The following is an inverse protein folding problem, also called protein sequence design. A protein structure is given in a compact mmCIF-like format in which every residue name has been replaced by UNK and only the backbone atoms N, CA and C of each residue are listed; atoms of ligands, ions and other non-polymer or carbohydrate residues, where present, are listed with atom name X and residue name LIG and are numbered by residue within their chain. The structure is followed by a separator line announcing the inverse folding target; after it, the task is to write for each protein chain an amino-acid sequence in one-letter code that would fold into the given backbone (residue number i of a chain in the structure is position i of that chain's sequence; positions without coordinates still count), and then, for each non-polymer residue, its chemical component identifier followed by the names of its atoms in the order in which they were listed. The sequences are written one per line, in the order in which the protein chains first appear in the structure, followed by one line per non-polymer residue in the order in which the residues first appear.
data_IF_666016086445
#
_entry.id   IF_666016086445
#
_cell.length_a   1.000
_cell.length_b   1.000
_cell.length_c   1.000
_cell.angle_alpha   90.00
_cell.angle_beta   90.00
_cell.angle_gamma   90.00
#
_symmetry.space_group_name_H-M   'P 1'
#
loop_
_entity.id
_entity.type
_entity.pdbx_description
1 polymer ?
#
# COMPACT_ATOMS: atom_id res chain seq x y z
N UNK A 1 -12.59 -47.66 -55.08
CA UNK A 1 -13.83 -47.13 -56.02
C UNK A 1 -15.32 -47.76 -55.77
N UNK A 2 -16.42 -46.85 -56.36
CA UNK A 2 -17.84 -46.98 -55.99
C UNK A 2 -18.28 -46.02 -54.51
N UNK A 3 -18.94 -45.37 -54.97
CA UNK A 3 -19.90 -44.29 -55.72
C UNK A 3 -20.86 -43.72 -54.73
N UNK A 4 -21.44 -42.42 -55.62
CA UNK A 4 -22.42 -41.48 -54.72
C UNK A 4 -23.45 -41.72 -54.49
N UNK A 5 -23.91 -41.37 -53.67
CA UNK A 5 -25.79 -41.38 -53.98
C UNK A 5 -26.10 -39.91 -52.66
N UNK A 6 -26.52 -38.72 -53.67
CA UNK A 6 -27.24 -37.73 -52.88
C UNK A 6 -28.64 -37.91 -52.93
N UNK A 7 -29.49 -37.35 -52.04
CA UNK A 7 -30.35 -36.86 -52.11
C UNK A 7 -31.91 -36.79 -51.20
N UNK A 8 -31.76 -35.28 -50.45
CA UNK A 8 -33.12 -34.48 -49.87
C UNK A 8 -34.31 -35.31 -49.09
N UNK A 9 -34.99 -34.94 -47.84
CA UNK A 9 -35.91 -33.31 -48.46
C UNK A 9 -35.81 -32.73 -46.99
N UNK A 10 -35.88 -31.43 -47.02
CA UNK A 10 -36.40 -30.81 -46.06
C UNK A 10 -38.27 -30.74 -45.70
N UNK A 11 -38.54 -30.23 -44.54
CA UNK A 11 -40.04 -29.91 -44.10
C UNK A 11 -40.18 -28.69 -42.91
N UNK A 12 -40.34 -28.09 -42.94
CA UNK A 12 -41.29 -27.20 -41.82
C UNK A 12 -41.50 -27.78 -40.84
N UNK A 13 -41.92 -27.68 -39.67
CA UNK A 13 -43.26 -26.82 -38.74
C UNK A 13 -42.52 -25.91 -37.99
N UNK A 14 -43.88 -25.11 -38.34
CA UNK A 14 -43.99 -23.72 -37.23
C UNK A 14 -44.51 -24.27 -36.30
N UNK A 15 -44.10 -23.15 -35.29
CA UNK A 15 -45.08 -22.38 -34.15
C UNK A 15 -46.09 -22.99 -33.24
N UNK A 16 -45.26 -23.02 -31.74
CA UNK A 16 -46.63 -22.80 -30.72
C UNK A 16 -45.63 -22.44 -29.53
N UNK A 17 -46.16 -21.21 -29.15
CA UNK A 17 -45.54 -20.14 -27.82
C UNK A 17 -45.99 -20.93 -26.55
N UNK A 18 -45.38 -20.96 -25.89
CA UNK A 18 -45.38 -20.80 -24.32
C UNK A 18 -44.53 -20.11 -23.77
N UNK A 19 -45.27 -19.27 -22.69
CA UNK A 19 -44.81 -18.03 -22.46
C UNK A 19 -44.78 -18.49 -20.53
N UNK A 20 -43.79 -18.13 -19.50
CA UNK A 20 -43.70 -17.72 -18.81
C UNK A 20 -42.69 -18.81 -17.74
N UNK A 21 -42.08 -18.50 -16.69
CA UNK A 21 -41.48 -17.23 -16.29
C UNK A 21 -40.27 -17.19 -15.60
N UNK A 22 -39.74 -15.88 -16.10
CA UNK A 22 -37.99 -15.62 -14.75
C UNK A 22 -36.81 -16.78 -14.65
N UNK A 23 -36.19 -16.63 -15.57
CA UNK A 23 -34.81 -17.41 -15.09
C UNK A 23 -33.76 -16.34 -15.74
N UNK A 24 -32.77 -15.12 -15.89
CA UNK A 24 -32.16 -14.41 -16.62
C UNK A 24 -31.19 -14.82 -15.53
N UNK A 25 -30.35 -16.45 -16.06
CA UNK A 25 -29.35 -17.02 -15.65
C UNK A 25 -28.30 -16.26 -16.68
N UNK A 26 -27.50 -15.44 -16.49
CA UNK A 26 -25.95 -15.66 -16.90
C UNK A 26 -25.60 -14.81 -18.38
N UNK A 27 -24.37 -13.88 -18.34
CA UNK A 27 -23.54 -14.26 -18.53
C UNK A 27 -22.11 -13.64 -17.51
N UNK A 28 -21.41 -15.14 -16.71
CA UNK A 28 -20.80 -15.00 -17.38
C UNK A 28 -19.68 -14.18 -17.79
N UNK A 29 -19.29 -13.13 -17.19
CA UNK A 29 -17.98 -12.31 -17.65
C UNK A 29 -16.45 -13.58 -17.31
N UNK A 30 -16.11 -14.49 -18.11
CA UNK A 30 -15.20 -14.95 -18.11
C UNK A 30 -14.43 -13.91 -18.07
N UNK A 31 -13.40 -13.24 -17.23
CA UNK A 31 -12.11 -12.69 -17.38
C UNK A 31 -11.66 -12.32 -18.76
N UNK A 32 -12.17 -11.84 -19.72
CA UNK A 32 -11.25 -11.27 -20.84
C UNK A 32 -10.08 -11.02 -20.20
N UNK A 33 -8.93 -11.36 -21.17
CA UNK A 33 -7.21 -11.04 -20.71
C UNK A 33 -7.50 -9.67 -20.26
N UNK A 34 -7.28 -9.07 -19.08
CA UNK A 34 -6.65 -8.36 -19.04
C UNK A 34 -5.21 -7.98 -20.20
N UNK A 35 -5.56 -7.48 -21.12
CA UNK A 35 -4.55 -6.92 -21.84
C UNK A 35 -3.40 -6.14 -21.22
N UNK A 36 -2.22 -6.88 -21.27
CA UNK A 36 -0.46 -6.55 -20.93
C UNK A 36 -0.56 -4.63 -20.96
N UNK A 37 -1.44 -4.12 -20.99
CA UNK A 37 -1.38 -2.66 -21.10
C UNK A 37 -1.77 -2.31 -19.81
N UNK A 38 -2.05 -2.28 -18.78
CA UNK A 38 -2.12 -2.43 -17.51
C UNK A 38 -0.55 -2.40 -17.07
N UNK A 39 0.45 -2.92 -17.74
CA UNK A 39 2.31 -2.62 -17.04
C UNK A 39 2.14 -1.41 -17.93
N UNK A 40 1.79 -0.45 -18.45
CA UNK A 40 2.28 0.77 -19.21
C UNK A 40 1.27 1.86 -19.11
N UNK A 41 0.32 1.72 -18.87
CA UNK A 41 -0.73 3.28 -18.31
C UNK A 41 -0.40 3.99 -17.40
N UNK A 42 0.71 4.13 -16.33
CA UNK A 42 0.86 4.92 -15.64
C UNK A 42 1.58 5.71 -14.77
N UNK A 43 2.73 5.62 -16.15
CA UNK A 43 4.04 6.40 -15.57
C UNK A 43 4.68 7.19 -16.86
N UNK A 44 4.86 8.29 -16.20
CA UNK A 44 5.65 9.17 -17.04
C UNK A 44 7.06 8.87 -16.80
N UNK A 45 7.86 8.65 -18.15
CA UNK A 45 9.44 8.34 -18.04
C UNK A 45 9.92 9.91 -18.59
N UNK A 46 10.96 10.60 -17.64
CA UNK A 46 11.52 11.19 -18.12
C UNK A 46 13.14 11.08 -17.30
N UNK A 47 13.90 11.82 -18.46
CA UNK A 47 15.60 11.83 -17.85
C UNK A 47 15.82 13.46 -17.68
N UNK A 48 16.28 13.32 -16.25
CA UNK A 48 17.11 14.45 -15.76
C UNK A 48 18.52 14.07 -15.83
N UNK A 49 18.87 14.45 -17.15
CA UNK A 49 20.79 14.19 -17.28
C UNK A 49 20.40 12.40 -17.45
N UNK A 50 21.54 11.88 -16.90
CA UNK A 50 21.97 10.41 -16.83
C UNK A 50 20.70 9.71 -16.22
N UNK A 51 19.73 10.46 -15.07
CA UNK A 51 18.96 9.33 -14.46
C UNK A 51 17.59 9.40 -15.35
N UNK A 52 16.82 8.51 -15.04
CA UNK A 52 15.76 8.01 -15.19
C UNK A 52 14.45 8.40 -14.04
N UNK A 53 13.66 8.92 -14.04
CA UNK A 53 13.18 9.12 -13.31
C UNK A 53 11.00 8.35 -13.89
N UNK A 54 10.98 7.51 -13.14
CA UNK A 54 9.64 7.45 -13.16
C UNK A 54 8.38 8.13 -12.28
N UNK A 55 7.64 8.41 -12.81
CA UNK A 55 6.35 9.15 -12.46
C UNK A 55 5.29 8.67 -12.28
N UNK A 56 4.20 8.20 -11.42
CA UNK A 56 3.28 7.92 -11.48
C UNK A 56 2.31 9.11 -11.58
N UNK A 57 1.31 9.46 -12.48
CA UNK A 57 0.49 10.64 -12.71
C UNK A 57 -0.68 10.17 -12.52
N UNK A 58 -1.74 9.15 -12.09
CA UNK A 58 -2.75 8.86 -11.72
C UNK A 58 -4.07 9.34 -10.41
N UNK A 59 -4.38 8.97 -10.43
CA UNK A 59 -5.70 9.22 -9.14
C UNK A 59 -4.67 7.91 -8.03
N UNK A 60 -4.42 8.29 -7.03
CA UNK A 60 -3.89 7.64 -5.76
C UNK A 60 -4.38 6.28 -5.82
N UNK A 61 -5.44 6.29 -5.73
CA UNK A 61 -6.25 4.73 -6.17
C UNK A 61 -5.67 3.58 -7.10
N UNK A 62 -5.68 4.18 -8.55
CA UNK A 62 -5.43 3.58 -9.51
C UNK A 62 -3.45 3.31 -9.51
N UNK A 63 -2.73 4.37 -8.54
CA UNK A 63 -2.04 3.85 -8.21
C UNK A 63 -1.09 2.80 -7.51
N UNK A 64 -2.34 2.77 -6.30
CA UNK A 64 -2.22 1.81 -5.64
C UNK A 64 -2.80 0.46 -6.02
N UNK A 65 -3.91 0.09 -7.35
CA UNK A 65 -3.92 -0.91 -8.10
C UNK A 65 -2.37 -1.42 -8.97
N UNK A 66 -2.07 -0.24 -9.35
CA UNK A 66 -0.70 -0.50 -10.32
C UNK A 66 0.05 -0.86 -9.46
N UNK A 67 0.36 -1.04 -7.93
CA UNK A 67 1.25 -1.35 -6.99
C UNK A 67 1.00 -2.51 -6.73
N UNK A 68 -0.69 -2.53 -6.41
CA UNK A 68 -0.85 -4.38 -6.05
C UNK A 68 -0.46 -5.39 -7.36
N UNK A 69 -1.04 -4.77 -8.11
CA UNK A 69 -0.35 -5.81 -10.02
C UNK A 69 0.80 -6.44 -9.94
N UNK A 70 1.90 -5.15 -9.96
CA UNK A 70 3.62 -5.33 -9.84
C UNK A 70 3.80 -6.40 -8.54
N UNK A 71 3.30 -6.30 -7.27
CA UNK A 71 3.70 -7.22 -6.77
C UNK A 71 2.91 -8.31 -5.99
N UNK A 72 1.89 -8.33 -6.34
CA UNK A 72 1.00 -9.27 -6.13
C UNK A 72 0.36 -10.30 -7.60
N UNK A 73 0.91 -10.82 -7.98
CA UNK A 73 1.23 -11.76 -9.43
C UNK A 73 -0.68 -11.68 -9.36
N UNK A 74 -1.69 -12.54 -8.86
CA UNK A 74 -2.42 -13.15 -8.83
C UNK A 74 -3.13 -13.51 -7.67
N UNK A 75 -2.86 -13.54 -6.55
CA UNK A 75 -3.96 -13.54 -5.14
C UNK A 75 -3.16 -12.99 -4.12
N UNK A 76 -3.62 -12.18 -3.16
CA UNK A 76 -3.69 -12.10 -1.94
C UNK A 76 -4.17 -12.53 -0.79
N UNK A 77 -3.80 -13.01 0.06
CA UNK A 77 -4.65 -13.57 1.24
C UNK A 77 -5.53 -12.29 2.34
N UNK A 78 -4.96 -11.42 1.82
CA UNK A 78 -5.31 -10.08 3.00
C UNK A 78 -5.36 -8.73 1.95
N UNK A 79 -6.08 -8.08 2.20
CA UNK A 79 -6.48 -6.58 1.24
C UNK A 79 -6.71 -5.48 2.31
N UNK A 80 -6.10 -4.68 2.13
CA UNK A 80 -5.86 -3.59 3.16
C UNK A 80 -7.06 -2.54 2.72
N UNK A 81 -7.78 -1.74 2.84
CA UNK A 81 -8.48 -0.49 2.65
C UNK A 81 -8.35 0.55 3.22
N UNK A 82 -7.66 1.34 2.85
CA UNK A 82 -7.23 2.82 3.86
C UNK A 82 -8.37 4.10 2.82
N UNK A 83 -8.73 4.79 3.39
CA UNK A 83 -8.93 6.09 2.59
C UNK A 83 -7.82 7.11 3.50
N UNK A 84 -7.21 7.62 2.08
CA UNK A 84 -5.46 8.05 2.13
C UNK A 84 -5.30 9.64 2.52
N UNK A 85 -7.04 9.93 2.45
CA UNK A 85 -7.28 11.66 2.33
C UNK A 85 -7.70 11.95 3.93
N UNK A 86 -7.87 10.88 4.77
CA UNK A 86 -8.22 11.54 6.18
C UNK A 86 -7.21 11.39 7.41
N UNK A 87 -6.76 12.79 7.38
CA UNK A 87 -5.79 12.75 8.51
C UNK A 87 -5.74 11.34 9.60
N UNK A 88 -4.67 10.89 9.84
CA UNK A 88 -4.54 9.61 10.85
C UNK A 88 -3.51 8.54 10.66
N UNK A 89 -2.57 8.42 10.86
CA UNK A 89 -1.93 6.75 11.34
C UNK A 89 -2.15 6.19 9.80
N UNK A 90 -2.51 6.51 8.79
CA UNK A 90 -2.10 5.48 7.26
C UNK A 90 -0.58 5.02 7.01
N UNK A 91 0.36 5.79 7.13
CA UNK A 91 1.60 5.35 6.95
C UNK A 91 2.02 4.21 7.76
N UNK A 92 1.32 4.22 8.72
CA UNK A 92 1.67 2.90 9.66
C UNK A 92 1.42 1.10 8.86
N UNK A 93 0.02 1.10 7.84
CA UNK A 93 0.26 0.25 7.19
C UNK A 93 1.03 0.42 6.16
N UNK A 94 1.58 1.23 5.42
CA UNK A 94 2.85 0.92 4.23
C UNK A 94 3.18 -0.31 4.88
N UNK A 95 4.28 -0.90 6.07
CA UNK A 95 4.37 -2.07 6.17
C UNK A 95 3.75 -2.91 6.22
N UNK A 96 2.26 -3.09 5.90
CA UNK A 96 1.63 -4.43 5.80
C UNK A 96 2.66 -5.31 4.42
N UNK A 97 2.50 -5.13 3.54
CA UNK A 97 3.39 -5.95 2.72
C UNK A 97 4.24 -6.43 2.52
N UNK A 98 5.00 -5.97 4.11
CA UNK A 98 6.54 -6.48 4.79
C UNK A 98 6.36 -7.49 6.07
N UNK A 99 5.05 -7.25 6.27
CA UNK A 99 4.27 -7.72 8.02
C UNK A 99 4.42 -9.17 7.84
N UNK A 100 3.68 -9.59 9.48
CA UNK A 100 3.82 -11.54 9.42
C UNK A 100 2.37 -11.31 8.32
N UNK A 101 1.42 -10.52 8.04
CA UNK A 101 0.39 -10.22 7.34
C UNK A 101 0.52 -9.77 5.99
N UNK A 102 0.86 -10.00 4.96
CA UNK A 102 1.61 -9.38 3.91
C UNK A 102 0.35 -9.52 2.68
N UNK A 103 -0.30 -8.00 2.41
CA UNK A 103 -1.39 -7.51 1.48
C UNK A 103 -0.96 -5.99 1.11
N UNK A 104 -2.06 -6.10 -0.29
CA UNK A 104 -1.56 -4.46 -1.26
C UNK A 104 -2.20 -4.06 -0.11
N UNK A 105 -1.82 -2.43 -0.30
CA UNK A 105 -2.76 -1.74 0.71
C UNK A 105 -4.12 -0.79 -0.83
N UNK A 106 -5.10 -1.22 -0.60
CA UNK A 106 -6.20 -0.50 -1.76
C UNK A 106 -6.67 1.05 -0.89
N UNK A 107 -6.32 1.92 -1.95
CA UNK A 107 -7.37 3.18 -1.61
C UNK A 107 -8.79 3.29 -1.48
N UNK A 108 -9.38 3.71 -1.16
CA UNK A 108 -10.64 4.26 -1.53
C UNK A 108 -10.74 6.32 -2.30
N UNK A 109 -11.64 6.50 -2.64
CA UNK A 109 -11.71 7.86 -2.86
C UNK A 109 -12.00 8.70 -2.02
N UNK A 110 -11.87 9.64 -2.09
CA UNK A 110 -11.49 10.72 -1.41
C UNK A 110 -13.19 11.08 -0.40
N UNK A 111 -14.20 10.49 -1.17
CA UNK A 111 -15.79 9.91 -0.62
C UNK A 111 -15.54 9.07 0.37
N UNK A 112 -14.94 8.28 0.64
CA UNK A 112 -14.91 6.83 1.32
C UNK A 112 -14.83 6.12 0.28
N UNK A 113 -15.63 5.82 -0.87
CA UNK A 113 -16.13 4.75 -1.48
C UNK A 113 -15.09 4.33 -2.88
N UNK A 114 -15.25 3.00 -2.85
CA UNK A 114 -14.42 2.49 -3.77
C UNK A 114 -14.78 2.43 -5.20
N UNK A 115 -14.08 2.71 -5.80
CA UNK A 115 -13.96 3.15 -7.52
C UNK A 115 -14.40 1.93 -8.20
N UNK A 116 -14.87 1.45 -8.94
CA UNK A 116 -15.46 -0.48 -9.81
C UNK A 116 -13.78 -0.86 -10.18
N UNK A 117 -12.64 0.48 -10.23
CA UNK A 117 -11.19 -0.14 -10.50
C UNK A 117 -10.94 -1.21 -9.39
N UNK A 118 -11.01 -0.23 -8.05
CA UNK A 118 -10.31 -0.94 -6.80
C UNK A 118 -10.92 -2.56 -6.63
N UNK A 119 -12.56 -2.10 -6.72
CA UNK A 119 -13.69 -3.42 -7.01
C UNK A 119 -12.84 -5.13 -7.78
N UNK A 120 -12.63 -4.27 -8.87
CA UNK A 120 -12.07 -5.05 -9.88
C UNK A 120 -10.92 -6.11 -9.72
N UNK A 121 -9.89 -5.16 -9.04
CA UNK A 121 -8.56 -5.45 -8.53
C UNK A 121 -8.85 -6.38 -7.45
N UNK A 122 -9.55 -5.85 -6.24
CA UNK A 122 -10.07 -7.06 -4.88
C UNK A 122 -10.71 -8.41 -5.20
N UNK A 123 -11.38 -8.41 -6.56
CA UNK A 123 -11.84 -9.55 -7.21
C UNK A 123 -10.58 -10.73 -7.91
N UNK A 124 -9.36 -9.39 -8.33
CA UNK A 124 -8.90 -10.20 -9.11
C UNK A 124 -7.63 -10.67 -8.14
N UNK A 125 -7.28 -10.48 -7.07
CA UNK A 125 -6.39 -10.59 -5.47
C UNK A 125 -7.04 -12.16 -4.80
N UNK A 126 -8.78 -11.82 -4.74
CA UNK A 126 -9.60 -12.89 -4.41
C UNK A 126 -8.96 -13.29 -2.90
N UNK A 127 -9.17 -12.69 -1.91
CA UNK A 127 -8.10 -12.38 -0.77
C UNK A 127 -9.19 -13.45 0.15
N UNK A 128 -8.65 -13.74 1.37
CA UNK A 128 -9.46 -14.40 2.30
C UNK A 128 -10.17 -13.32 3.52
N UNK A 129 -9.13 -12.32 3.06
CA UNK A 129 -9.96 -11.07 3.99
C UNK A 129 -9.63 -9.81 3.68
N UNK A 130 -10.59 -8.86 3.89
CA UNK A 130 -10.51 -7.48 3.71
C UNK A 130 -10.42 -6.99 5.38
N UNK A 131 -9.56 -6.24 5.05
CA UNK A 131 -9.39 -5.27 6.51
C UNK A 131 -9.42 -3.82 5.93
N UNK A 132 -10.62 -3.44 6.43
CA UNK A 132 -10.53 -1.68 6.91
C UNK A 132 -9.86 -1.16 7.83
N UNK A 133 -8.87 -0.28 7.38
CA UNK A 133 -7.88 0.51 8.22
C UNK A 133 -7.98 2.23 8.82
N UNK A 134 -8.39 2.38 9.87
CA UNK A 134 -8.48 3.84 10.38
C UNK A 134 -9.63 4.63 9.70
N UNK A 135 -9.77 5.39 10.11
CA UNK A 135 -11.01 6.20 9.73
C UNK A 135 -11.32 6.30 8.00
N UNK A 136 -12.62 6.84 7.45
CA UNK A 136 -13.00 8.16 6.44
C UNK A 136 -12.73 6.68 5.07
N UNK A 137 -13.08 5.36 5.40
CA UNK A 137 -13.41 4.09 4.63
C UNK A 137 -15.14 4.46 4.69
N UNK A 138 -16.14 4.24 3.95
CA UNK A 138 -17.12 4.40 4.14
C UNK A 138 -17.54 2.26 4.37
N UNK A 139 -18.50 2.40 5.05
CA UNK A 139 -19.10 0.91 5.97
C UNK A 139 -19.46 -0.01 4.18
N UNK A 140 -19.92 0.96 3.58
CA UNK A 140 -20.59 0.19 2.56
C UNK A 140 -19.60 -0.30 1.70
N UNK A 141 -18.34 0.44 1.76
CA UNK A 141 -16.85 0.11 0.75
C UNK A 141 -16.25 -1.07 1.44
N UNK A 142 -16.55 -1.09 2.41
CA UNK A 142 -15.93 -2.49 3.37
C UNK A 142 -16.75 -3.73 2.97
N UNK A 143 -17.89 -3.26 3.06
CA UNK A 143 -19.22 -4.67 2.47
C UNK A 143 -18.94 -5.05 1.54
N UNK A 144 -18.72 -3.78 0.34
CA UNK A 144 -18.71 -4.16 -1.19
C UNK A 144 -17.55 -4.59 -1.36
N UNK A 145 -16.10 -4.76 -1.08
CA UNK A 145 -15.13 -5.00 -1.07
C UNK A 145 -14.97 -6.80 -0.52
N UNK A 146 -15.83 -6.81 0.78
CA UNK A 146 -15.93 -8.34 1.28
C UNK A 146 -16.79 -9.14 -0.18
N UNK A 147 -18.00 -8.75 -0.57
CA UNK A 147 -19.06 -8.87 -1.48
C UNK A 147 -18.23 -9.26 -2.69
N UNK A 148 -17.35 -8.63 -3.48
CA UNK A 148 -16.91 -8.96 -4.79
C UNK A 148 -15.51 -9.80 -4.09
N UNK A 149 -15.11 -9.56 -3.19
CA UNK A 149 -13.92 -10.62 -3.25
C UNK A 149 -14.89 -12.17 -2.71
N UNK A 150 -15.66 -11.97 -2.20
CA UNK A 150 -16.71 -13.64 -2.00
C UNK A 150 -17.25 -14.40 -3.41
N UNK A 151 -17.29 -13.18 -4.01
CA UNK A 151 -18.43 -13.90 -5.52
C UNK A 151 -17.21 -14.18 -6.02
N UNK A 152 -15.74 -13.42 -6.51
CA UNK A 152 -14.42 -14.29 -6.95
C UNK A 152 -14.17 -15.14 -6.08
N UNK A 153 -13.99 -15.45 -4.97
CA UNK A 153 -13.89 -17.04 -4.39
C UNK A 153 -14.56 -17.83 -4.95
N UNK A 154 -15.85 -17.82 -4.91
CA UNK A 154 -17.04 -18.64 -5.61
C UNK A 154 -16.64 -19.45 -6.50
N UNK A 155 -16.66 -17.99 -7.26
CA UNK A 155 -16.39 -18.69 -8.90
C UNK A 155 -14.78 -19.02 -8.90
N UNK A 156 -13.84 -19.17 -7.91
CA UNK A 156 -12.48 -20.08 -8.09
C UNK A 156 -12.78 -21.46 -6.97
N UNK A 157 -12.79 -22.26 -7.79
CA UNK A 157 -12.85 -24.12 -7.53
C UNK A 157 -11.96 -23.80 -6.31
N UNK A 158 -10.73 -23.94 -6.17
CA UNK A 158 -9.43 -24.03 -5.64
C UNK A 158 -9.89 -22.85 -4.04
N UNK A 159 -10.83 -21.89 -3.97
CA UNK A 159 -10.46 -21.04 -3.04
C UNK A 159 -12.27 -21.95 -2.24
N UNK A 160 -11.62 -21.94 -0.60
CA UNK A 160 -12.93 -22.33 0.08
C UNK A 160 -13.07 -21.30 1.38
N UNK A 161 -14.31 -21.40 1.52
CA UNK A 161 -14.61 -20.40 3.22
C UNK A 161 -15.39 -19.27 2.94
N UNK A 162 -15.65 -18.56 3.85
CA UNK A 162 -16.28 -17.22 3.67
C UNK A 162 -15.03 -15.89 4.05
N UNK A 163 -15.13 -14.67 2.76
CA UNK A 163 -14.34 -13.97 3.22
C UNK A 163 -14.57 -13.02 4.55
N UNK A 164 -13.64 -13.03 5.52
CA UNK A 164 -13.70 -12.18 6.46
C UNK A 164 -13.58 -11.07 6.26
N UNK A 165 -13.98 -9.81 6.99
CA UNK A 165 -14.13 -8.10 7.23
C UNK A 165 -13.66 -8.15 8.31
N UNK A 166 -13.06 -7.30 8.62
CA UNK A 166 -11.92 -6.86 10.02
C UNK A 166 -11.73 -5.53 9.57
N UNK A 167 -12.18 -4.91 10.66
CA UNK A 167 -11.99 -3.22 11.10
C UNK A 167 -11.15 -2.79 11.80
N UNK A 168 -9.59 -2.24 11.60
CA UNK A 168 -9.12 -1.65 12.80
C UNK A 168 -8.74 -0.35 12.60
N UNK A 169 -9.63 0.57 13.53
CA UNK A 169 -9.75 1.38 13.78
C UNK A 169 -9.96 1.72 15.20
N UNK A 170 -8.81 2.61 15.98
CA UNK A 170 -8.90 2.94 17.37
C UNK A 170 -9.34 4.37 17.55
N UNK A 171 -9.75 4.85 18.33
CA UNK A 171 -10.45 6.08 18.84
C UNK A 171 -9.34 7.58 18.79
N UNK A 172 -7.90 6.86 18.08
CA UNK A 172 -7.24 7.73 18.29
C UNK A 172 -6.34 7.31 16.97
N UNK A 173 -4.70 7.81 16.20
CA UNK A 173 -4.17 7.06 15.27
C UNK A 173 -3.45 6.37 15.93
N UNK A 174 -2.78 6.51 17.51
CA UNK A 174 -2.38 5.90 18.27
C UNK A 174 -2.84 4.32 18.04
N UNK A 175 -4.13 4.48 18.58
CA UNK A 175 -4.63 3.90 18.80
C UNK A 175 -4.64 2.44 17.76
N UNK A 176 -5.31 3.46 16.87
CA UNK A 176 -5.34 2.38 15.20
C UNK A 176 -3.67 1.90 15.06
N UNK A 177 -2.64 2.51 15.31
CA UNK A 177 -1.24 2.13 15.08
C UNK A 177 -0.86 0.73 15.89
N UNK A 178 -1.45 0.89 16.94
CA UNK A 178 -1.39 -0.33 17.89
C UNK A 178 -2.14 -1.75 17.71
N UNK A 179 -3.16 -1.64 17.43
CA UNK A 179 -4.39 -2.43 16.65
C UNK A 179 -3.35 -2.81 15.48
N UNK A 180 -3.27 -2.42 14.26
CA UNK A 180 -2.54 -3.00 13.07
C UNK A 180 -0.97 -3.52 13.55
N UNK A 181 -0.23 -2.99 14.88
CA UNK A 181 1.14 -3.68 15.30
C UNK A 181 0.15 -5.41 15.76
N UNK A 182 -0.60 -4.86 16.36
CA UNK A 182 -0.98 -6.70 17.58
C UNK A 182 -1.63 -7.86 15.99
N UNK A 183 -2.34 -7.05 15.29
CA UNK A 183 -2.74 -8.03 14.31
C UNK A 183 -1.96 -8.54 13.38
N UNK A 184 -0.89 -7.61 13.20
CA UNK A 184 0.31 -7.76 12.01
C UNK A 184 1.58 -8.11 12.18
N UNK A 185 1.81 -8.44 13.39
CA UNK A 185 2.98 -8.93 14.02
C UNK A 185 2.75 -10.19 15.28
N UNK A 186 1.70 -10.94 15.29
CA UNK A 186 1.18 -12.05 15.90
C UNK A 186 2.10 -12.81 16.69
N UNK A 187 3.29 -13.21 16.41
CA UNK A 187 4.28 -14.17 16.75
C UNK A 187 5.65 -12.73 17.38
N UNK A 188 5.57 -11.94 17.54
CA UNK A 188 6.00 -10.71 18.13
C UNK A 188 6.96 -9.97 16.97
N UNK A 189 7.60 -8.77 17.15
CA UNK A 189 8.49 -8.74 16.20
C UNK A 189 10.24 -8.01 16.31
N UNK A 190 10.97 -8.47 15.87
CA UNK A 190 12.47 -8.09 15.91
C UNK A 190 12.47 -6.49 16.55
N UNK A 191 11.87 -5.77 15.96
CA UNK A 191 12.29 -4.40 16.15
C UNK A 191 10.63 -3.85 16.47
N UNK A 192 10.33 -2.74 17.25
CA UNK A 192 9.50 -1.71 17.01
C UNK A 192 10.22 -0.51 16.65
N UNK A 193 8.91 0.41 15.76
CA UNK A 193 9.45 1.62 15.59
C UNK A 193 8.47 2.68 16.16
N UNK A 194 8.76 3.58 16.71
CA UNK A 194 8.16 4.55 17.93
C UNK A 194 8.24 5.93 16.66
N UNK A 195 7.55 6.74 16.37
CA UNK A 195 6.89 7.76 15.31
C UNK A 195 6.27 8.46 16.42
N UNK A 196 6.26 9.84 16.96
CA UNK A 196 5.76 11.07 17.65
C UNK A 196 4.27 10.97 16.47
N UNK A 197 3.46 11.05 17.40
CA UNK A 197 2.07 11.23 16.98
C UNK A 197 1.44 12.49 16.69
N UNK A 198 1.97 13.58 17.64
CA UNK A 198 2.25 15.01 17.90
C UNK A 198 3.23 15.47 16.81
N UNK A 199 3.85 14.46 15.89
CA UNK A 199 5.26 15.18 15.07
C UNK A 199 4.91 15.51 13.62
N UNK A 200 4.86 17.01 12.91
CA UNK A 200 4.45 17.52 11.77
C UNK A 200 4.72 16.74 10.78
N UNK A 201 5.56 15.78 10.75
CA UNK A 201 6.56 14.73 9.89
C UNK A 201 5.80 13.17 9.86
N UNK A 202 4.87 13.14 10.74
CA UNK A 202 4.54 11.89 11.45
C UNK A 202 4.50 11.03 10.06
N UNK A 203 3.90 11.13 8.70
CA UNK A 203 3.36 10.19 8.31
C UNK A 203 4.49 9.98 7.45
N UNK A 204 5.37 10.97 6.46
CA UNK A 204 7.03 10.71 6.09
C UNK A 204 7.60 9.56 6.82
N UNK A 205 8.02 9.93 8.36
CA UNK A 205 8.65 9.46 9.46
C UNK A 205 7.67 7.47 9.38
N UNK A 206 6.35 7.45 9.36
CA UNK A 206 6.01 6.21 9.61
C UNK A 206 5.86 5.74 8.34
N UNK A 207 6.47 5.95 7.04
CA UNK A 207 6.84 5.46 5.69
C UNK A 207 7.78 5.01 5.74
N UNK A 208 9.06 5.92 6.39
CA UNK A 208 10.04 5.52 6.51
C UNK A 208 10.43 4.13 6.92
N UNK A 209 9.61 4.43 8.28
CA UNK A 209 9.79 3.10 9.36
C UNK A 209 8.95 1.87 8.69
N UNK A 210 7.89 2.52 8.12
CA UNK A 210 7.02 1.10 7.16
C UNK A 210 8.12 -0.18 6.41
N UNK A 211 8.68 1.03 5.35
CA UNK A 211 9.81 0.27 4.66
C UNK A 211 10.91 -1.17 5.00
N UNK A 212 11.09 -0.84 6.16
CA UNK A 212 11.97 -1.54 7.45
C UNK A 212 11.11 -2.80 7.36
N UNK A 213 10.26 -2.90 7.36
CA UNK A 213 9.83 -4.01 7.05
C UNK A 213 10.34 -5.46 8.62
N UNK A 214 11.18 -5.03 9.21
CA UNK A 214 11.27 -6.12 10.18
C UNK A 214 10.70 -5.75 11.97
N UNK A 215 9.94 -4.59 11.37
CA UNK A 215 8.68 -4.26 12.73
C UNK A 215 7.54 -3.55 12.39
N UNK A 216 6.85 -3.62 13.50
CA UNK A 216 5.26 -2.35 13.55
C UNK A 216 6.19 -0.97 13.88
N UNK A 217 5.37 0.18 13.40
CA UNK A 217 5.10 1.29 13.40
C UNK A 217 4.45 1.04 14.40
N UNK A 218 4.51 1.92 15.59
CA UNK A 218 3.52 2.45 17.24
C UNK A 218 3.78 4.14 16.68
N UNK A 219 2.77 4.73 16.82
CA UNK A 219 2.75 6.10 16.66
C UNK A 219 2.27 6.26 18.18
N UNK A 220 2.89 7.38 19.13
CA UNK A 220 3.36 7.52 20.38
C UNK A 220 3.06 9.35 20.83
N UNK A 221 2.25 9.60 21.28
CA UNK A 221 1.62 11.02 22.27
C UNK A 221 2.92 10.82 23.71
N UNK A 222 3.28 12.19 23.76
CA UNK A 222 3.77 11.92 25.19
C UNK A 222 2.88 11.83 26.64
N UNK A 223 1.81 12.00 26.61
CA UNK A 223 0.68 11.87 27.41
C UNK A 223 -0.06 10.41 26.93
N UNK A 224 0.27 9.57 26.02
CA UNK A 224 -0.58 8.39 26.05
C UNK A 224 0.60 7.30 25.52
N UNK A 225 1.62 7.48 26.26
CA UNK A 225 2.83 6.41 25.85
C UNK A 225 2.59 4.68 26.57
N UNK A 226 1.67 4.71 27.42
CA UNK A 226 1.56 3.60 28.08
C UNK A 226 0.75 2.65 27.14
N UNK A 227 -0.39 2.84 26.32
CA UNK A 227 -0.85 1.56 25.53
C UNK A 227 0.30 1.18 24.77
N UNK A 228 1.48 1.85 23.86
CA UNK A 228 2.20 2.04 22.79
C UNK A 228 3.46 0.95 23.72
N UNK A 229 3.25 1.32 24.64
CA UNK A 229 4.68 0.30 26.06
C UNK A 229 3.71 -1.12 26.36
N UNK A 230 2.30 -1.39 26.64
CA UNK A 230 2.25 -2.80 26.49
C UNK A 230 2.09 -3.39 25.22
N UNK A 231 1.78 -3.04 24.17
CA UNK A 231 1.76 -3.55 22.74
C UNK A 231 3.30 -3.71 22.11
N UNK A 232 4.54 -2.75 22.63
CA UNK A 232 5.90 -3.38 22.42
C UNK A 232 6.13 -4.31 23.74
N UNK A 233 5.79 -4.32 24.52
CA UNK A 233 6.03 -5.72 25.77
C UNK A 233 5.87 -7.04 24.89
N UNK A 234 4.10 -6.80 24.74
CA UNK A 234 3.35 -8.24 23.63
C UNK A 234 4.46 -8.58 22.61
N UNK A 235 4.79 -7.51 21.85
CA UNK A 235 6.08 -7.96 20.74
C UNK A 235 7.03 -8.49 21.22
N UNK A 236 7.46 -8.45 22.48
CA UNK A 236 8.69 -8.67 23.00
C UNK A 236 9.86 -8.62 21.76
N UNK A 237 10.17 -7.36 21.26
CA UNK A 237 11.37 -6.96 20.49
C UNK A 237 12.84 -6.90 21.08
N UNK A 238 13.45 -7.36 20.01
CA UNK A 238 15.35 -7.34 19.99
C UNK A 238 15.46 -5.98 20.37
N UNK A 239 14.78 -4.44 19.55
CA UNK A 239 15.18 -2.84 19.64
C UNK A 239 14.07 -2.32 19.88
N UNK A 240 14.00 -1.39 20.67
CA UNK A 240 12.97 -0.21 19.76
C UNK A 240 13.30 1.11 19.60
N UNK A 241 12.56 1.16 18.53
CA UNK A 241 13.45 2.18 17.50
C UNK A 241 12.67 3.68 17.47
N UNK A 242 13.24 4.85 18.34
CA UNK A 242 12.58 5.98 17.69
C UNK A 242 12.93 6.61 16.70
N UNK A 243 12.13 7.27 15.52
CA UNK A 243 12.00 7.68 14.75
C UNK A 243 12.11 9.21 14.43
N UNK A 244 12.94 9.91 14.11
CA UNK A 244 12.44 11.57 14.47
C UNK A 244 12.98 11.90 15.36
N UNK A 245 12.30 13.17 15.97
CA UNK A 245 13.13 13.88 17.02
C UNK A 245 12.06 13.46 17.76
N UNK A 246 11.95 12.11 18.53
CA UNK A 246 11.11 12.21 19.28
C UNK A 246 11.88 12.33 20.48
N UNK A 247 11.29 12.47 21.80
CA UNK A 247 12.14 12.45 23.15
C UNK A 247 12.79 10.94 23.31
N UNK A 248 13.85 11.03 23.73
CA UNK A 248 14.55 9.84 23.58
C UNK A 248 14.28 9.10 25.45
N UNK A 249 13.53 10.15 26.24
CA UNK A 249 13.22 9.64 27.70
C UNK A 249 11.77 8.71 27.86
N UNK A 250 11.36 8.98 26.05
CA UNK A 250 9.90 8.32 25.98
C UNK A 250 10.35 7.03 25.40
N UNK A 251 11.21 7.23 24.33
CA UNK A 251 11.83 5.94 23.62
C UNK A 251 12.25 4.81 24.38
N UNK A 252 12.92 5.32 25.45
CA UNK A 252 13.67 4.49 26.89
C UNK A 252 12.34 4.28 27.87
N UNK A 253 11.11 4.48 28.20
CA UNK A 253 9.80 4.62 28.43
C UNK A 253 9.04 3.49 27.96
N UNK A 254 9.16 3.45 26.65
CA UNK A 254 8.48 2.03 26.04
C UNK A 254 9.01 1.12 26.06
N UNK A 255 11.07 1.13 25.37
CA UNK A 255 11.80 0.26 25.51
C UNK A 255 11.69 -0.60 26.81
N UNK A 256 11.87 0.05 27.93
CA UNK A 256 10.92 -0.77 29.40
C UNK A 256 12.70 -1.44 29.60
N UNK A 257 12.80 -2.42 29.86
CA UNK A 257 13.86 -3.95 29.72
C UNK A 257 14.24 -3.84 28.22
N UNK A 258 13.89 -3.70 27.15
CA UNK A 258 14.39 -4.50 25.80
C UNK A 258 16.03 -3.96 25.71
N UNK A 259 17.04 -4.30 25.54
CA UNK A 259 18.14 -3.83 25.62
C UNK A 259 18.36 -3.28 24.00
N UNK A 260 17.92 -2.13 23.43
CA UNK A 260 18.75 -1.11 22.71
C UNK A 260 17.46 -0.41 21.96
N UNK A 261 17.65 1.00 22.47
CA UNK A 261 16.70 2.04 22.29
C UNK A 261 17.90 3.02 20.90
N UNK A 262 17.12 3.13 20.01
CA UNK A 262 18.50 4.09 19.18
C UNK A 262 17.20 5.13 18.78
N UNK A 263 17.60 6.47 18.58
CA UNK A 263 16.93 7.52 17.88
C UNK A 263 17.54 8.26 16.64
N UNK A 264 16.79 8.49 15.72
CA UNK A 264 17.40 9.05 14.34
C UNK A 264 16.35 10.37 14.16
N UNK A 265 17.67 11.44 13.75
CA UNK A 265 17.32 13.00 13.56
C UNK A 265 15.97 13.54 12.52
N UNK A 266 16.50 14.46 11.80
CA UNK A 266 15.18 14.80 11.21
C UNK A 266 15.12 14.01 9.58
N UNK A 267 13.81 14.00 9.25
CA UNK A 267 13.24 12.89 8.42
C UNK A 267 14.46 12.64 7.04
N UNK A 268 15.47 13.58 6.54
CA UNK A 268 16.28 13.82 5.58
C UNK A 268 17.32 12.58 6.25
N UNK A 269 17.83 12.69 7.49
CA UNK A 269 18.57 11.56 8.28
C UNK A 269 17.97 10.41 8.48
N UNK A 270 17.00 10.03 8.65
CA UNK A 270 15.96 8.75 8.89
C UNK A 270 15.90 8.37 7.78
N UNK A 271 15.53 8.89 6.88
CA UNK A 271 15.40 8.45 5.25
C UNK A 271 17.18 7.73 4.72
N UNK A 272 18.03 8.54 5.30
CA UNK A 272 19.67 8.06 4.96
C UNK A 272 19.92 7.03 5.54
N UNK A 273 19.68 6.89 7.15
CA UNK A 273 19.71 6.27 7.97
C UNK A 273 19.20 4.71 7.41
N UNK A 274 17.91 4.63 7.64
CA UNK A 274 17.62 3.67 6.82
C UNK A 274 17.46 2.97 5.89
N UNK A 275 18.44 3.89 4.69
CA UNK A 275 18.92 3.28 3.60
C UNK A 275 19.98 2.53 3.64
N UNK A 276 21.02 2.77 4.78
CA UNK A 276 22.82 2.81 4.89
C UNK A 276 22.52 1.79 5.86
N UNK A 277 21.69 1.26 7.06
CA UNK A 277 21.33 0.52 8.24
C UNK A 277 20.65 -1.07 7.44
N UNK A 278 20.13 -0.79 6.03
CA UNK A 278 19.62 -2.17 5.47
C UNK A 278 20.87 -2.42 4.24
N UNK A 279 21.08 -3.75 3.79
CA UNK A 279 21.69 -4.63 2.53
C UNK A 279 20.67 -4.23 2.03
N UNK A 280 20.79 -2.82 1.15
CA UNK A 280 20.21 -2.28 -0.40
C UNK A 280 21.14 -3.04 -1.15
N UNK A 281 19.79 -3.74 -2.21
CA UNK A 281 20.35 -4.60 -2.96
C UNK A 281 21.03 -3.04 -4.29
N UNK A 282 22.20 -3.90 -5.32
CA UNK A 282 22.78 -3.04 -5.65
C UNK A 282 21.98 -2.65 -7.17
N UNK A 283 20.59 -3.25 -7.46
CA UNK A 283 19.92 -2.75 -8.66
C UNK A 283 18.01 -2.03 -7.98
N UNK A 284 18.29 -1.97 -6.58
CA UNK A 284 17.31 -1.76 -5.47
C UNK A 284 16.67 0.03 -6.62
N UNK A 285 15.40 0.17 -6.45
CA UNK A 285 14.63 0.93 -6.95
C UNK A 285 14.71 2.27 -5.49
N UNK A 286 15.24 3.37 -6.08
CA UNK A 286 15.14 4.73 -4.95
C UNK A 286 13.15 4.63 -5.63
N UNK A 287 12.75 4.83 -3.92
CA UNK A 287 11.05 5.79 -4.07
C UNK A 287 11.51 7.21 -3.41
N UNK A 288 10.71 8.15 -4.15
CA UNK A 288 10.71 9.81 -3.59
C UNK A 288 8.97 9.67 -3.53
N UNK A 289 9.01 10.70 -2.14
CA UNK A 289 7.38 10.88 -2.36
C UNK A 289 7.12 12.48 -2.07
N UNK A 290 6.23 12.60 -1.81
CA UNK A 290 5.66 14.24 -1.43
C UNK A 290 5.18 13.65 -0.06
N UNK A 291 6.26 14.45 0.63
CA UNK A 291 6.31 14.24 2.14
C UNK A 291 4.65 14.66 2.74
N UNK A 292 4.15 15.79 2.52
CA UNK A 292 3.17 16.27 2.61
C UNK A 292 1.82 15.47 2.24
N UNK A 293 2.00 14.51 1.47
CA UNK A 293 0.63 13.39 0.65
C UNK A 293 0.58 11.96 1.57
N UNK A 294 -0.22 12.01 2.38
CA UNK A 294 0.00 10.54 3.02
C UNK A 294 -0.49 9.40 1.46
N UNK A 295 -0.93 9.66 0.54
CA UNK A 295 -1.06 8.56 -0.30
C UNK A 295 0.06 8.28 -1.16
N UNK A 296 0.62 9.09 -1.50
CA UNK A 296 2.43 8.95 -2.26
C UNK A 296 2.92 8.15 -1.17
N UNK A 297 3.15 9.01 0.36
CA UNK A 297 4.36 7.98 1.50
C UNK A 297 3.99 6.74 1.07
N UNK A 298 2.55 6.41 1.58
CA UNK A 298 2.33 4.96 1.42
C UNK A 298 2.97 3.79 0.01
N UNK A 299 1.95 4.46 -0.77
CA UNK A 299 2.56 3.95 -2.19
C UNK A 299 4.46 4.07 -2.34
N UNK A 300 5.00 4.92 -2.20
CA UNK A 300 6.60 5.04 -1.95
C UNK A 300 6.56 3.76 -1.31
N UNK A 301 6.74 3.57 -0.34
CA UNK A 301 7.09 2.88 0.85
C UNK A 301 6.20 1.37 1.05
N UNK A 302 5.51 0.94 0.33
CA UNK A 302 4.93 -0.47 -0.43
C UNK A 302 6.04 -0.91 -1.76
N UNK A 303 6.19 0.54 -2.32
CA UNK A 303 7.28 -0.08 -3.37
C UNK A 303 8.67 0.26 -3.26
N UNK A 304 8.93 0.56 -2.75
CA UNK A 304 10.34 0.85 -2.21
C UNK A 304 11.19 -0.42 -2.15
N UNK A 305 11.91 -1.49 -3.02
CA UNK A 305 13.01 -1.85 -2.80
C UNK A 305 14.57 -1.44 -2.32
N UNK A 306 14.32 0.22 -2.61
CA UNK A 306 15.52 0.44 -2.02
C UNK A 306 15.39 1.64 -0.75
N UNK A 307 16.31 3.29 -0.82
CA UNK A 307 15.82 3.65 -0.45
C UNK A 307 14.53 4.42 -0.37
N UNK A 308 13.65 5.33 0.66
CA UNK A 308 12.76 5.95 0.49
C UNK A 308 12.79 7.40 0.77
N UNK A 309 12.64 8.76 0.48
CA UNK A 309 12.68 9.66 0.43
C UNK A 309 11.91 10.39 0.09
N UNK A 310 11.40 10.96 1.27
CA UNK A 310 10.09 12.01 1.69
C UNK A 310 10.95 13.94 0.87
N UNK A 311 10.44 13.78 -0.14
CA UNK A 311 10.51 15.89 -0.02
C UNK A 311 9.43 16.69 0.33
N UNK A 312 9.44 17.22 0.63
CA UNK A 312 8.88 18.91 0.78
C UNK A 312 8.27 18.92 -0.58
N UNK A 313 6.66 19.52 -0.66
CA UNK A 313 5.96 20.16 -2.00
C UNK A 313 6.76 21.27 -2.35
N UNK A 314 6.86 21.25 -3.88
CA UNK A 314 7.58 22.20 -4.16
C UNK A 314 8.80 21.93 -4.39
N UNK A 315 9.94 21.18 -4.06
CA UNK A 315 10.67 20.16 -4.57
C UNK A 315 10.95 20.11 -5.92
N UNK A 316 12.65 21.02 -6.37
CA UNK A 316 12.65 21.39 -7.92
C UNK A 316 12.73 19.35 -8.23
N UNK A 317 12.73 19.21 -9.30
CA UNK A 317 13.53 18.34 -10.46
C UNK A 317 14.77 18.32 -10.03
N UNK A 318 15.51 19.33 -10.12
CA UNK A 318 16.84 18.96 -9.81
C UNK A 318 17.56 19.07 -8.71
N UNK A 319 17.17 19.16 -7.55
CA UNK A 319 17.35 19.22 -6.33
C UNK A 319 16.88 17.83 -6.08
N UNK A 320 15.65 16.88 -6.14
CA UNK A 320 15.14 15.60 -6.02
C UNK A 320 16.31 15.03 -6.96
N UNK A 321 17.03 14.98 -7.89
CA UNK A 321 17.66 14.55 -8.53
C UNK A 321 19.03 14.33 -8.07
N UNK A 322 19.60 15.79 -7.21
CA UNK A 322 20.66 15.98 -6.34
C UNK A 322 20.54 15.04 -5.16
N UNK A 323 19.35 15.20 -4.50
CA UNK A 323 18.86 14.26 -3.47
C UNK A 323 19.32 12.89 -3.94
N UNK A 324 18.60 11.86 -4.47
CA UNK A 324 18.95 10.73 -4.90
C UNK A 324 20.40 10.14 -5.33
N UNK A 325 20.79 11.39 -6.04
CA UNK A 325 22.21 10.61 -6.74
C UNK A 325 22.69 10.69 -5.30
N UNK A 326 22.89 11.61 -4.34
CA UNK A 326 23.91 11.45 -3.35
C UNK A 326 23.28 10.31 -2.16
N UNK A 327 22.17 9.94 -2.37
CA UNK A 327 21.58 8.99 -1.26
C UNK A 327 22.05 7.77 -2.10
N UNK A 328 22.03 7.13 -3.23
CA UNK A 328 22.34 6.18 -3.97
C UNK A 328 24.26 6.15 -4.11
N UNK A 329 24.62 7.21 -4.13
CA UNK A 329 26.24 6.91 -3.56
C UNK A 329 27.03 6.36 -2.52
N UNK A 330 25.94 7.23 -1.05
CA UNK A 330 25.58 6.55 0.19
C UNK A 330 25.57 5.39 0.43
N UNK A 331 24.93 4.67 -0.66
CA UNK A 331 23.85 2.89 0.02
C UNK A 331 24.33 2.59 -1.32
N UNK A 332 24.95 2.42 -1.89
CA UNK A 332 25.28 1.69 -3.14
C UNK A 332 23.93 0.75 -4.13
N UNK A 333 23.13 1.83 -3.74
CA UNK A 333 21.68 1.78 -4.71
C UNK A 333 21.77 2.05 -6.02
N UNK A 334 20.66 1.69 -6.59
CA UNK A 334 20.86 1.95 -8.46
C UNK A 334 20.87 3.51 -8.71
N UNK A 335 22.01 3.99 -9.33
CA UNK A 335 22.34 5.37 -9.77
C UNK A 335 21.32 5.95 -10.77
N UNK A 336 20.71 5.34 -11.50
CA UNK A 336 20.66 5.76 -12.59
C UNK A 336 18.79 5.49 -12.32
N UNK A 337 18.20 4.93 -11.69
CA UNK A 337 16.47 4.68 -11.61
C UNK A 337 16.00 5.71 -10.37
N UNK A 338 14.75 6.25 -10.60
CA UNK A 338 14.37 6.44 -9.02
C UNK A 338 12.56 6.52 -9.81
N UNK A 339 11.95 6.53 -8.23
CA UNK A 339 10.17 6.68 -8.68
C UNK A 339 9.81 7.50 -8.11
N UNK A 340 8.86 8.47 -8.70
CA UNK A 340 8.43 9.41 -7.66
C UNK A 340 7.10 9.10 -7.72
N UNK A 341 6.10 9.36 -6.40
CA UNK A 341 5.12 9.45 -5.90
C UNK A 341 4.50 11.17 -5.78
N UNK A 342 3.50 11.41 -6.49
CA UNK A 342 3.15 12.76 -5.75
C UNK A 342 2.53 12.94 -7.20
N UNK A 343 1.37 14.23 -6.86
CA UNK A 343 0.50 15.06 -7.99
C UNK A 343 1.67 15.99 -8.42
N UNK A 344 1.94 15.68 -9.60
CA UNK A 344 2.72 16.84 -10.38
C UNK A 344 2.78 18.49 -10.59
N UNK A 345 4.32 18.60 -10.09
CA UNK A 345 3.92 20.41 -9.98
C UNK A 345 3.93 20.96 -11.00
N UNK A 346 3.68 22.00 -10.97
CA UNK A 346 3.87 23.08 -12.22
C UNK A 346 5.55 23.52 -12.21
N UNK A 347 5.77 23.62 -13.20
CA UNK A 347 6.58 24.47 -13.49
C UNK A 347 8.47 24.32 -12.81
N UNK A 348 9.04 23.18 -13.29
CA UNK A 348 10.28 22.48 -12.52
C UNK A 348 10.18 22.01 -11.58
N UNK A 349 8.82 22.44 -10.72
CA UNK A 349 8.69 21.47 -9.55
C UNK A 349 8.42 19.67 -9.93
N UNK A 350 8.81 19.11 -8.65
CA UNK A 350 8.50 17.67 -8.39
C UNK A 350 7.17 17.45 -8.16
N UNK A 351 6.36 18.44 -7.17
CA UNK A 351 5.25 17.64 -6.10
C UNK A 351 5.05 19.56 -6.08
N UNK A 352 3.02 18.90 -6.50
CA UNK A 352 1.91 20.18 -6.14
C UNK A 352 2.33 20.77 -4.82
N UNK A 353 2.02 21.98 -4.93
CA UNK A 353 1.85 22.46 -3.42
C UNK A 353 0.35 21.35 -2.92
N UNK A 354 0.33 21.21 -1.45
CA UNK A 354 -0.59 21.06 -1.32
C UNK A 354 -1.47 21.96 -0.34
N UNK A 355 -3.04 22.03 -1.53
CA UNK A 355 -3.60 22.56 -0.27
C UNK A 355 -4.37 21.73 0.60
N UNK A 356 -4.44 21.87 1.95
CA UNK A 356 -4.82 21.49 2.68
C UNK A 356 -6.17 22.09 2.93
#
# INVERSE_FOLDING_TARGET
MRQKRLFNSRLLAMGAAIVLPLSLATPALAARDLSMDARTTLISTTFAGDIQMVRYEEAPSEAAIATSIRQFNQSAKTVYLVNPFVDGGTATIAGAPKSQRPGPVLFTEKNGELSERTLIEIARLCPETVVVVGEGVAEQAGASAREFAQTARDNNSASTGQVELLTWQGESAEATSNLIAQATYSKGAKRVYLVGADDENKDALAAIAGTMGDGPVLLISKDRAQPAKQIAASLQPDYVVGIGTLDPKLVDEVAGAFRKSSISGSVKSVALNAATARKVEKNSVTAVAAQDDPASLILAAESASGPLIPLPANTSEAEAVATVLMTNKLTSASSKRFVAFGEKGLDGKLFNVVQK
#
